data_IF_915475891728
#
_entry.id   IF_915475891728
#
_cell.length_a   1.000
_cell.length_b   1.000
_cell.length_c   1.000
_cell.angle_alpha   90.00
_cell.angle_beta   90.00
_cell.angle_gamma   90.00
#
_symmetry.space_group_name_H-M   'P 1'
#
loop_
_entity.id
_entity.type
_entity.pdbx_description
1 polymer ?
#
# COMPACT_ATOMS: atom_id res chain seq x y z
N UNK A 1 -1.87 35.97 50.09
CA UNK A 1 -1.39 36.68 49.87
C UNK A 1 -0.88 36.49 48.13
N UNK A 2 -1.94 37.35 47.37
CA UNK A 2 -1.68 37.66 45.85
C UNK A 2 -0.30 37.41 44.97
N UNK A 3 0.13 36.81 44.03
CA UNK A 3 0.79 37.32 43.11
C UNK A 3 0.66 36.95 41.13
N UNK A 4 -0.44 37.96 40.81
CA UNK A 4 -1.02 38.36 39.52
C UNK A 4 0.35 38.44 38.76
N UNK A 5 0.50 37.82 37.41
CA UNK A 5 1.73 38.19 36.48
C UNK A 5 0.73 38.17 35.43
N UNK A 6 0.95 39.00 34.38
CA UNK A 6 0.35 40.04 33.60
C UNK A 6 0.77 38.84 32.30
N UNK A 7 -0.12 39.27 31.03
CA UNK A 7 -0.21 38.64 29.67
C UNK A 7 0.96 39.71 29.27
N UNK A 8 1.27 39.01 28.37
CA UNK A 8 2.32 40.01 26.76
C UNK A 8 1.82 39.49 25.54
N UNK A 9 0.68 40.27 24.94
CA UNK A 9 0.40 39.96 23.67
C UNK A 9 1.68 40.78 22.91
N UNK A 10 2.47 39.97 21.79
CA UNK A 10 2.42 40.48 20.79
C UNK A 10 2.66 40.44 19.17
N UNK A 11 1.61 41.14 19.05
CA UNK A 11 0.87 41.34 17.81
C UNK A 11 2.14 41.60 16.87
N UNK A 12 2.68 41.10 15.91
CA UNK A 12 3.27 41.23 14.48
C UNK A 12 2.51 41.31 13.28
N UNK A 13 2.65 42.68 13.12
CA UNK A 13 1.51 43.29 11.49
C UNK A 13 2.79 42.99 11.09
N UNK A 14 2.97 42.61 9.67
CA UNK A 14 3.68 42.73 8.51
C UNK A 14 2.47 42.87 7.23
N UNK A 15 2.79 44.09 6.80
CA UNK A 15 1.80 44.51 5.40
C UNK A 15 3.20 44.22 4.36
N UNK A 16 3.21 43.87 3.35
CA UNK A 16 3.52 44.24 2.26
C UNK A 16 3.41 43.92 0.65
N UNK A 17 2.57 44.52 -0.15
CA UNK A 17 2.86 45.46 -1.29
C UNK A 17 3.10 44.31 -2.56
N UNK A 18 1.90 44.38 -3.23
CA UNK A 18 1.29 43.98 -4.61
C UNK A 18 2.79 44.09 -5.56
N UNK A 19 3.24 43.35 -6.10
CA UNK A 19 3.85 43.79 -7.89
C UNK A 19 3.34 42.69 -8.73
N UNK A 20 2.63 43.31 -9.51
CA UNK A 20 2.02 42.31 -10.86
C UNK A 20 3.15 42.24 -11.92
N UNK A 21 2.80 41.17 -12.44
CA UNK A 21 3.03 41.06 -13.88
C UNK A 21 2.37 40.41 -14.72
N UNK A 22 1.92 40.31 -16.06
CA UNK A 22 0.80 39.79 -17.00
C UNK A 22 2.04 39.67 -17.79
N UNK A 23 1.52 38.49 -18.26
CA UNK A 23 2.09 38.07 -19.82
C UNK A 23 1.87 36.09 -19.69
N UNK A 24 0.83 36.04 -20.18
CA UNK A 24 0.04 35.83 -21.78
C UNK A 24 -0.25 34.52 -22.18
N UNK A 25 -1.12 34.62 -23.27
CA UNK A 25 -2.02 33.48 -23.13
C UNK A 25 -0.98 32.30 -23.70
N UNK A 26 -1.53 30.80 -24.02
CA UNK A 26 -2.18 29.98 -25.23
C UNK A 26 -2.70 29.11 -24.39
N UNK A 27 -4.05 28.97 -24.80
CA UNK A 27 -5.28 27.81 -24.53
C UNK A 27 -4.96 27.03 -26.20
N UNK A 28 -4.58 25.63 -25.86
CA UNK A 28 -5.00 24.85 -26.77
C UNK A 28 -5.53 23.58 -25.87
N UNK A 29 -6.56 23.93 -26.98
CA UNK A 29 -8.18 23.18 -26.54
C UNK A 29 -8.07 21.89 -27.78
N UNK A 30 -7.66 20.50 -26.73
CA UNK A 30 -7.53 19.31 -27.45
C UNK A 30 -8.66 18.55 -27.41
N UNK A 31 -9.50 18.64 -28.89
CA UNK A 31 -10.72 18.25 -28.87
C UNK A 31 -10.29 16.71 -29.07
N UNK A 32 -11.09 16.02 -28.08
CA UNK A 32 -11.72 14.17 -28.50
C UNK A 32 -12.22 14.03 -29.77
N UNK A 33 -11.94 12.96 -30.54
CA UNK A 33 -13.33 12.87 -30.84
C UNK A 33 -13.83 11.66 -30.25
N UNK A 34 -15.08 11.37 -30.84
CA UNK A 34 -16.24 10.33 -30.38
C UNK A 34 -15.97 9.11 -31.28
N UNK A 35 -16.32 8.12 -30.35
CA UNK A 35 -17.15 6.95 -30.57
C UNK A 35 -16.03 6.02 -32.27
N UNK A 36 -15.31 5.22 -31.08
CA UNK A 36 -15.49 3.33 -32.27
C UNK A 36 -16.38 2.95 -31.34
N UNK A 37 -16.94 1.68 -31.85
CA UNK A 37 -16.98 0.29 -31.25
C UNK A 37 -16.17 -0.89 -30.66
N UNK A 38 -15.69 -1.54 -29.37
CA UNK A 38 -14.42 -1.73 -29.48
C UNK A 38 -15.09 -3.34 -29.19
N UNK A 39 -15.52 -4.49 -29.91
CA UNK A 39 -15.36 -5.93 -29.79
C UNK A 39 -14.28 -6.45 -29.05
N UNK A 40 -14.57 -7.48 -27.91
CA UNK A 40 -14.14 -8.58 -27.17
C UNK A 40 -12.59 -8.74 -28.06
N UNK A 41 -11.81 -7.68 -26.91
CA UNK A 41 -10.27 -8.99 -27.17
C UNK A 41 -9.76 -8.59 -26.10
N UNK A 42 -9.25 -9.60 -25.27
CA UNK A 42 -8.42 -10.00 -24.14
C UNK A 42 -7.70 -8.62 -23.30
N UNK A 43 -8.67 -9.38 -22.17
CA UNK A 43 -7.85 -8.11 -20.77
C UNK A 43 -6.35 -8.54 -20.24
N UNK A 44 -5.38 -8.09 -21.21
CA UNK A 44 -4.09 -7.51 -21.30
C UNK A 44 -3.74 -6.54 -21.64
N UNK A 45 -4.41 -5.06 -20.74
CA UNK A 45 -3.34 -4.39 -20.62
C UNK A 45 -3.86 -2.64 -19.40
N UNK A 46 -2.68 -3.79 -18.44
CA UNK A 46 -2.82 -2.88 -17.22
C UNK A 46 -1.65 -2.01 -17.66
N UNK A 47 -2.36 -0.73 -17.86
CA UNK A 47 -1.09 0.80 -17.94
C UNK A 47 -0.43 0.49 -17.86
N UNK A 48 0.95 -0.23 -17.85
CA UNK A 48 2.46 -0.18 -17.57
C UNK A 48 2.77 0.92 -18.00
N UNK A 49 2.70 2.51 -17.27
CA UNK A 49 3.46 3.23 -17.60
C UNK A 49 4.69 3.43 -16.60
N UNK A 50 6.08 2.50 -17.57
CA UNK A 50 7.52 2.60 -16.63
C UNK A 50 7.26 1.89 -15.40
N UNK A 51 7.38 0.48 -15.68
CA UNK A 51 7.83 -0.75 -15.17
C UNK A 51 9.05 -0.83 -15.86
N UNK A 52 10.30 -0.76 -15.32
CA UNK A 52 11.44 -1.31 -15.86
C UNK A 52 11.62 -2.53 -15.44
N UNK A 53 11.91 -3.38 -16.78
CA UNK A 53 11.78 -4.44 -17.51
C UNK A 53 13.06 -5.89 -16.81
N UNK A 54 13.16 -5.34 -15.59
CA UNK A 54 14.09 -5.86 -14.54
C UNK A 54 13.46 -7.00 -13.90
N UNK A 55 12.11 -6.87 -13.47
CA UNK A 55 11.63 -7.89 -12.44
C UNK A 55 10.07 -8.40 -12.85
N UNK A 56 10.77 -9.92 -13.32
CA UNK A 56 9.56 -10.71 -13.59
C UNK A 56 8.91 -11.26 -12.60
N UNK A 57 7.46 -11.24 -11.97
CA UNK A 57 6.90 -12.31 -10.73
C UNK A 57 6.93 -13.51 -11.15
N UNK A 58 7.39 -14.59 -10.34
CA UNK A 58 7.09 -16.07 -10.88
C UNK A 58 5.88 -16.30 -11.02
N UNK A 59 5.69 -17.21 -11.71
CA UNK A 59 4.27 -18.02 -12.01
C UNK A 59 3.45 -17.77 -10.65
N UNK A 60 4.20 -18.20 -9.69
CA UNK A 60 3.34 -18.48 -7.83
C UNK A 60 2.71 -17.27 -7.49
N UNK A 61 3.87 -16.25 -7.47
CA UNK A 61 3.24 -14.79 -7.10
C UNK A 61 2.35 -14.21 -8.59
N UNK A 62 2.00 -14.28 -9.22
CA UNK A 62 1.26 -14.16 -10.33
C UNK A 62 -0.53 -14.38 -9.73
N UNK A 63 -0.20 -16.30 -9.78
CA UNK A 63 -1.74 -16.71 -9.35
C UNK A 63 -2.28 -16.29 -7.98
N UNK A 64 -1.05 -15.82 -6.86
CA UNK A 64 -1.27 -15.36 -5.82
C UNK A 64 -1.94 -14.61 -5.74
N UNK A 65 -1.08 -13.17 -6.31
CA UNK A 65 -2.13 -11.85 -6.49
C UNK A 65 -3.41 -11.98 -7.02
N UNK A 66 -3.72 -12.44 -8.25
CA UNK A 66 -4.71 -13.07 -9.21
C UNK A 66 -6.03 -13.04 -8.26
N UNK A 67 -5.42 -14.35 -7.14
CA UNK A 67 -7.20 -14.72 -6.39
C UNK A 67 -7.14 -13.56 -5.35
N UNK A 68 -6.13 -12.72 -4.71
CA UNK A 68 -6.47 -11.77 -4.05
C UNK A 68 -7.36 -11.02 -4.55
N UNK A 69 -6.69 -10.33 -6.10
CA UNK A 69 -7.92 -9.81 -6.50
C UNK A 69 -8.92 -9.70 -6.93
N UNK A 70 -8.86 -11.06 -7.13
CA UNK A 70 -10.28 -11.64 -7.43
C UNK A 70 -11.94 -11.58 -6.40
N UNK A 71 -10.81 -11.93 -5.16
CA UNK A 71 -11.68 -12.51 -4.21
C UNK A 71 -11.99 -10.99 -3.66
N UNK A 72 -10.99 -9.46 -3.30
CA UNK A 72 -11.26 -8.44 -3.36
C UNK A 72 -12.20 -7.60 -3.87
N UNK A 73 -12.02 -7.78 -5.31
CA UNK A 73 -12.72 -7.30 -6.40
C UNK A 73 -11.97 -5.48 -6.07
N UNK A 74 -13.12 -4.44 -6.69
CA UNK A 74 -12.95 -3.28 -6.25
C UNK A 74 -12.33 -2.55 -4.90
N UNK A 75 -12.24 -3.68 -3.73
CA UNK A 75 -11.48 -2.84 -2.70
C UNK A 75 -9.76 -3.26 -2.36
N UNK A 76 -9.53 -3.78 -3.84
CA UNK A 76 -7.82 -4.14 -4.03
C UNK A 76 -7.59 -2.70 -4.69
N UNK A 77 -7.06 -2.05 -3.60
CA UNK A 77 -6.24 -0.80 -4.30
C UNK A 77 -4.29 -0.68 -4.55
N UNK A 78 -3.29 -1.81 -3.99
CA UNK A 78 -2.22 -1.83 -4.41
C UNK A 78 -2.54 -1.40 -5.92
N UNK A 79 -1.58 -0.90 -6.80
CA UNK A 79 -1.61 -0.89 -8.23
C UNK A 79 0.23 -0.33 -8.42
N UNK A 80 0.76 -0.24 -8.02
CA UNK A 80 2.44 -0.51 -8.40
C UNK A 80 3.21 -1.71 -7.45
N UNK A 81 4.47 -1.85 -8.02
CA UNK A 81 5.47 -2.81 -7.64
C UNK A 81 6.72 -2.02 -7.13
N UNK A 82 6.92 -2.75 -6.16
CA UNK A 82 8.47 -2.01 -5.70
C UNK A 82 9.72 -3.49 -6.17
N UNK A 83 10.62 -2.45 -6.84
CA UNK A 83 11.87 -3.09 -7.22
C UNK A 83 12.30 -3.89 -6.50
N UNK A 84 13.77 -4.82 -6.31
CA UNK A 84 13.92 -5.74 -6.07
C UNK A 84 15.17 -4.67 -5.02
N UNK A 85 15.53 -3.62 -5.26
CA UNK A 85 16.38 -2.62 -4.60
C UNK A 85 15.38 -1.69 -3.64
N UNK A 86 14.38 -1.42 -4.08
CA UNK A 86 13.81 -0.20 -3.09
C UNK A 86 12.99 -1.55 -2.13
N UNK A 87 12.54 -2.56 -2.45
CA UNK A 87 12.35 -3.83 -1.56
C UNK A 87 13.25 -4.07 -0.51
N UNK A 88 14.73 -4.20 -0.86
CA UNK A 88 15.64 -4.09 0.37
C UNK A 88 16.12 -3.16 0.97
N UNK A 89 15.70 -2.18 0.71
CA UNK A 89 15.45 -0.51 0.91
C UNK A 89 14.88 -0.08 2.31
N UNK A 90 13.22 -0.90 1.75
CA UNK A 90 12.37 -0.60 2.68
C UNK A 90 12.45 -1.66 3.73
N UNK A 91 12.97 -2.87 3.50
CA UNK A 91 12.56 -4.02 4.68
C UNK A 91 13.63 -4.38 5.26
N UNK A 92 14.71 -4.43 4.12
CA UNK A 92 15.90 -5.38 4.53
C UNK A 92 16.30 -6.63 4.28
N UNK A 93 15.13 -6.70 3.57
CA UNK A 93 15.07 -7.92 3.34
C UNK A 93 15.66 -8.20 1.67
N UNK A 94 17.42 -8.75 1.55
CA UNK A 94 17.98 -8.78 0.48
C UNK A 94 17.78 -10.01 -0.46
N UNK A 95 17.88 -10.36 -1.50
CA UNK A 95 17.44 -10.98 -2.69
C UNK A 95 18.71 -12.34 -2.35
N UNK A 96 18.84 -12.51 -1.36
CA UNK A 96 20.29 -13.63 -1.06
C UNK A 96 19.35 -14.57 -0.14
N UNK A 97 17.85 -13.78 0.82
CA UNK A 97 16.85 -13.95 1.64
C UNK A 97 15.90 -15.51 0.80
N UNK A 98 15.41 -15.06 -0.52
CA UNK A 98 14.52 -15.55 -0.96
C UNK A 98 14.76 -16.18 -2.28
N UNK A 99 13.67 -16.80 -2.62
CA UNK A 99 13.65 -17.40 -4.32
C UNK A 99 12.55 -16.15 -5.02
N UNK A 100 11.69 -16.17 -4.29
CA UNK A 100 10.71 -15.11 -5.12
C UNK A 100 10.34 -14.14 -4.18
N UNK A 101 9.37 -13.17 -4.99
CA UNK A 101 8.98 -12.29 -4.28
C UNK A 101 7.82 -11.33 -4.74
N UNK A 102 6.74 -10.85 -4.14
CA UNK A 102 6.09 -10.19 -4.51
C UNK A 102 5.61 -8.85 -3.75
N UNK A 103 5.76 -7.43 -3.80
CA UNK A 103 5.53 -6.51 -2.89
C UNK A 103 4.80 -5.10 -3.65
N UNK A 104 3.42 -5.14 -3.58
CA UNK A 104 2.75 -4.35 -4.74
C UNK A 104 2.02 -3.33 -3.28
N UNK A 105 1.83 -2.07 -3.81
CA UNK A 105 1.72 -0.98 -2.30
C UNK A 105 0.38 -0.16 -3.27
N UNK A 106 -0.51 0.78 -2.32
CA UNK A 106 -1.26 1.61 -3.63
C UNK A 106 -0.41 3.05 -3.69
N UNK A 107 0.23 3.11 -4.73
CA UNK A 107 1.03 4.48 -5.10
C UNK A 107 -0.60 5.62 -5.34
N UNK A 108 -0.67 6.58 -4.46
CA UNK A 108 -1.35 7.30 -4.24
C UNK A 108 -0.45 8.63 -2.67
N UNK A 109 -1.34 9.47 -2.89
CA UNK A 109 -0.76 10.33 -1.87
C UNK A 109 -1.11 9.99 -0.25
N UNK A 110 -2.37 9.17 -0.76
CA UNK A 110 -3.05 9.13 1.03
C UNK A 110 -2.64 7.67 0.80
N UNK A 111 -2.87 6.69 0.09
CA UNK A 111 -2.24 5.32 0.06
C UNK A 111 -1.43 4.43 1.21
N UNK A 112 -2.14 3.42 1.70
CA UNK A 112 -1.16 2.51 2.50
C UNK A 112 -1.30 1.46 2.48
N UNK A 113 -2.64 1.05 1.71
CA UNK A 113 -3.07 -0.66 1.46
C UNK A 113 -1.42 -1.21 0.69
N UNK A 114 -1.21 -2.53 0.72
CA UNK A 114 -0.03 -2.75 0.35
C UNK A 114 0.13 -4.66 0.58
N UNK A 115 0.73 -5.18 -0.53
CA UNK A 115 0.86 -7.00 -0.18
C UNK A 115 2.11 -6.74 -0.35
N UNK A 116 2.76 -7.94 0.52
CA UNK A 116 3.84 -8.19 0.06
C UNK A 116 4.06 -10.04 0.93
N UNK A 117 4.50 -10.82 -0.72
CA UNK A 117 4.80 -12.22 -0.78
C UNK A 117 5.91 -12.24 -0.76
N UNK A 118 6.53 -13.08 0.07
CA UNK A 118 7.94 -13.48 0.18
C UNK A 118 7.87 -15.37 0.09
N UNK A 119 8.64 -15.93 -0.84
CA UNK A 119 8.84 -17.16 -1.11
C UNK A 119 10.51 -17.24 -0.55
N UNK A 120 10.78 -17.42 0.77
CA UNK A 120 11.62 -17.42 1.90
C UNK A 120 13.09 -18.69 1.47
N UNK A 121 13.67 -18.25 1.22
CA UNK A 121 14.79 -19.72 1.59
C UNK A 121 14.97 -20.31 2.84
N UNK A 122 14.57 -21.90 3.50
CA UNK A 122 14.13 -22.58 4.36
C UNK A 122 14.56 -21.79 5.34
N UNK A 123 15.97 -21.65 5.11
CA UNK A 123 16.99 -20.93 6.36
C UNK A 123 16.82 -19.84 6.63
N UNK A 124 15.83 -18.58 6.30
CA UNK A 124 15.95 -17.31 6.15
C UNK A 124 14.81 -17.01 6.52
N UNK A 125 13.48 -18.31 6.41
CA UNK A 125 11.77 -17.63 6.95
C UNK A 125 11.59 -16.80 8.15
N UNK A 126 12.41 -16.93 9.01
CA UNK A 126 12.00 -16.87 10.38
C UNK A 126 12.91 -15.08 10.43
N UNK A 127 13.98 -14.67 9.58
CA UNK A 127 14.58 -13.41 9.72
C UNK A 127 13.70 -12.59 8.54
N UNK A 128 13.09 -13.33 7.66
CA UNK A 128 12.26 -12.54 6.64
C UNK A 128 11.02 -12.05 7.32
N UNK A 129 9.81 -12.67 7.87
CA UNK A 129 9.43 -12.78 8.90
C UNK A 129 9.86 -11.79 10.31
N UNK A 130 11.14 -11.94 10.73
CA UNK A 130 11.62 -10.77 12.07
C UNK A 130 11.59 -8.85 11.10
N UNK A 131 11.77 -9.36 9.91
CA UNK A 131 12.61 -8.10 9.05
C UNK A 131 10.51 -7.34 8.90
N UNK A 132 10.26 -7.71 8.41
CA UNK A 132 8.69 -7.84 7.79
C UNK A 132 7.54 -7.12 9.17
N UNK A 133 8.09 -8.07 10.56
CA UNK A 133 7.35 -7.39 11.79
C UNK A 133 7.85 -5.74 12.02
N UNK A 134 9.68 -5.65 11.89
CA UNK A 134 10.16 -4.42 12.18
C UNK A 134 9.71 -3.36 11.32
N UNK A 135 9.07 -3.76 9.74
CA UNK A 135 8.78 -2.92 8.70
C UNK A 135 7.67 -2.40 9.37
N UNK A 136 6.49 -3.58 9.70
CA UNK A 136 5.27 -2.68 10.16
C UNK A 136 5.45 -1.72 11.03
N UNK A 137 6.53 -2.00 12.47
CA UNK A 137 6.59 -0.70 13.64
C UNK A 137 7.22 -0.16 13.03
N UNK A 138 7.46 0.35 12.01
CA UNK A 138 8.57 1.40 11.54
C UNK A 138 6.90 2.35 10.81
N UNK A 139 6.37 1.37 10.20
CA UNK A 139 4.66 2.30 9.65
C UNK A 139 4.09 2.96 10.94
N UNK A 140 3.90 1.86 12.12
CA UNK A 140 2.92 2.23 13.08
C UNK A 140 3.76 3.84 13.23
N UNK A 141 4.78 3.75 13.67
CA UNK A 141 5.33 5.09 13.81
C UNK A 141 5.21 6.27 13.14
N UNK A 142 5.09 6.10 11.91
CA UNK A 142 5.18 6.75 10.67
C UNK A 142 3.81 6.94 10.39
N UNK A 143 2.64 6.35 11.08
CA UNK A 143 1.25 6.68 10.82
C UNK A 143 0.61 7.51 12.28
N UNK A 144 1.50 7.52 12.97
CA UNK A 144 0.72 7.54 14.28
C UNK A 144 0.15 9.02 14.75
N UNK A 145 0.02 9.63 13.92
CA UNK A 145 -0.67 11.13 13.72
C UNK A 145 -1.46 11.03 12.68
N UNK A 146 -2.34 9.65 12.14
CA UNK A 146 -3.17 9.69 10.80
C UNK A 146 -4.13 8.61 11.46
N UNK A 147 -5.36 8.75 11.84
CA UNK A 147 -6.07 8.16 12.93
C UNK A 147 -6.24 6.85 11.56
N UNK A 148 -7.10 7.12 10.13
CA UNK A 148 -7.26 5.79 9.37
C UNK A 148 -6.01 5.57 9.12
N UNK A 149 -4.87 6.19 8.72
CA UNK A 149 -3.77 5.32 7.89
C UNK A 149 -2.82 4.24 9.33
N UNK A 150 -2.85 4.74 10.47
CA UNK A 150 -2.70 4.04 11.30
C UNK A 150 -3.58 2.86 11.40
N UNK A 151 -4.80 2.88 11.97
CA UNK A 151 -5.89 1.68 11.95
C UNK A 151 -5.79 0.85 10.73
N UNK A 152 -5.30 1.28 9.57
CA UNK A 152 -5.31 -0.15 8.78
C UNK A 152 -3.52 -0.44 9.23
N UNK A 153 -2.72 0.35 9.21
CA UNK A 153 -1.21 -0.12 9.61
C UNK A 153 -1.39 -1.57 10.83
N UNK A 154 -1.91 -0.91 11.88
CA UNK A 154 -2.41 -1.90 13.17
C UNK A 154 -3.37 -2.96 12.55
N UNK A 155 -4.72 -2.95 11.64
CA UNK A 155 -5.10 -4.40 11.18
C UNK A 155 -4.57 -5.04 10.38
N UNK A 156 -3.28 -4.23 10.33
CA UNK A 156 -1.85 -5.31 8.83
C UNK A 156 -1.70 -7.13 9.58
N UNK A 157 -1.17 -7.84 8.86
CA UNK A 157 -1.44 -9.13 9.37
C UNK A 157 0.22 -9.97 8.63
N UNK A 158 0.82 -10.32 9.39
CA UNK A 158 2.11 -11.60 8.79
C UNK A 158 1.44 -12.71 9.51
N UNK A 159 1.89 -13.99 8.33
CA UNK A 159 1.52 -14.90 8.28
C UNK A 159 2.23 -15.99 7.60
N UNK A 160 3.12 -16.72 8.19
CA UNK A 160 3.93 -17.70 7.45
C UNK A 160 3.20 -18.78 6.94
N UNK A 161 3.29 -19.07 5.72
CA UNK A 161 2.52 -20.61 5.31
C UNK A 161 3.89 -21.51 4.98
N UNK A 162 4.69 -22.41 5.50
CA UNK A 162 5.60 -23.10 5.08
C UNK A 162 6.83 -21.84 4.75
N UNK A 163 7.64 -21.79 3.94
CA UNK A 163 8.64 -20.99 3.57
C UNK A 163 8.10 -19.55 2.42
N UNK A 164 6.11 -19.25 2.54
CA UNK A 164 5.86 -18.37 2.04
C UNK A 164 5.27 -17.44 2.95
N UNK A 165 6.45 -15.78 3.54
CA UNK A 165 5.86 -15.23 4.35
C UNK A 165 4.51 -13.86 3.51
N UNK A 166 3.72 -14.12 4.56
CA UNK A 166 2.75 -13.45 3.49
C UNK A 166 2.31 -11.73 4.47
N UNK A 167 2.62 -10.57 4.25
CA UNK A 167 2.61 -9.08 5.01
C UNK A 167 1.22 -8.74 4.18
N UNK A 168 -0.07 -8.74 4.72
CA UNK A 168 -1.44 -7.63 4.54
C UNK A 168 -1.73 -6.56 5.02
N UNK A 169 -1.90 -5.67 4.43
CA UNK A 169 -1.96 -4.66 4.94
C UNK A 169 -3.05 -3.78 3.55
N UNK A 170 -4.31 -4.14 3.92
CA UNK A 170 -4.93 -4.29 2.85
C UNK A 170 -6.81 -3.88 3.77
N UNK A 171 -7.28 -2.12 3.26
CA UNK A 171 -8.32 -1.85 3.86
C UNK A 171 -9.27 -1.43 2.92
N UNK A 172 -10.35 -1.97 3.50
CA UNK A 172 -11.72 -1.14 2.68
C UNK A 172 -11.77 0.08 2.59
N UNK A 173 -12.33 1.00 1.77
CA UNK A 173 -12.83 2.35 1.83
C UNK A 173 -13.40 2.60 3.13
N UNK A 174 -12.41 3.14 4.03
CA UNK A 174 -12.87 3.80 5.43
C UNK A 174 -13.16 5.34 5.50
N UNK A 175 -13.81 5.69 4.22
CA UNK A 175 -14.22 7.25 4.14
C UNK A 175 -15.33 7.71 4.77
N UNK A 176 -16.10 6.05 5.01
CA UNK A 176 -17.67 6.40 5.42
C UNK A 176 -17.42 5.81 7.25
N UNK A 177 -16.31 5.69 7.98
CA UNK A 177 -16.17 5.50 9.28
C UNK A 177 -15.13 6.43 9.55
N UNK A 178 -14.94 8.01 9.14
CA UNK A 178 -14.65 9.04 9.29
C UNK A 178 -14.61 9.69 10.79
N UNK A 179 -15.69 9.38 11.15
CA UNK A 179 -16.09 9.27 12.63
C UNK A 179 -16.24 8.26 13.85
N UNK A 180 -15.75 6.99 13.13
CA UNK A 180 -15.70 5.80 13.98
C UNK A 180 -14.30 5.69 15.06
N UNK A 181 -14.76 5.14 16.34
CA UNK A 181 -13.46 5.04 17.06
C UNK A 181 -12.17 4.35 16.68
N UNK A 182 -11.22 3.82 17.01
CA UNK A 182 -10.42 3.46 16.36
C UNK A 182 -10.25 1.90 16.47
N UNK A 183 -10.68 1.34 17.28
CA UNK A 183 -11.29 -0.06 17.38
C UNK A 183 -12.20 -0.34 16.39
N UNK A 184 -12.97 -0.03 15.96
CA UNK A 184 -13.94 -0.01 14.68
C UNK A 184 -13.54 -0.32 13.37
N UNK A 185 -12.40 0.81 13.57
CA UNK A 185 -11.72 1.13 11.86
C UNK A 185 -10.58 -0.44 11.95
N UNK A 186 -9.80 -0.44 13.02
CA UNK A 186 -8.82 -1.48 12.91
C UNK A 186 -10.29 -2.79 12.50
N UNK A 187 -10.80 -3.01 13.31
CA UNK A 187 -11.83 -4.17 12.98
C UNK A 187 -12.59 -4.01 11.58
N UNK A 188 -12.45 -3.48 11.03
CA UNK A 188 -13.16 -2.93 9.53
C UNK A 188 -12.15 -3.63 8.63
N UNK A 189 -10.58 -3.02 8.74
CA UNK A 189 -9.63 -3.82 7.90
C UNK A 189 -9.68 -5.03 8.39
N UNK A 190 -8.97 -5.46 9.69
CA UNK A 190 -9.12 -6.81 9.82
C UNK A 190 -9.69 -7.59 9.06
N UNK A 191 -10.74 -7.67 8.89
CA UNK A 191 -11.92 -8.34 7.72
C UNK A 191 -11.44 -8.30 6.54
N UNK A 192 -11.00 -7.32 5.81
CA UNK A 192 -9.59 -7.24 4.23
C UNK A 192 -8.75 -8.42 4.54
N UNK A 193 -7.94 -7.93 5.25
CA UNK A 193 -6.90 -8.94 5.76
C UNK A 193 -6.84 -10.40 5.48
N UNK A 194 -7.71 -10.64 6.74
CA UNK A 194 -8.04 -12.46 7.01
C UNK A 194 -8.58 -12.71 5.54
N UNK A 195 -9.56 -12.03 5.21
CA UNK A 195 -9.56 -12.86 3.80
C UNK A 195 -8.66 -12.67 2.91
N UNK A 196 -7.93 -11.96 2.48
CA UNK A 196 -6.43 -12.09 1.66
C UNK A 196 -5.90 -13.55 2.26
N UNK A 197 -5.44 -13.58 3.40
CA UNK A 197 -4.47 -14.59 4.46
C UNK A 197 -5.17 -15.83 3.95
N UNK A 198 -6.62 -15.72 3.94
CA UNK A 198 -7.71 -17.13 3.45
C UNK A 198 -7.71 -17.53 2.40
N UNK A 199 -7.66 -16.64 1.39
CA UNK A 199 -7.67 -17.35 -0.07
C UNK A 199 -5.72 -18.13 -0.24
N UNK A 200 -4.97 -17.09 0.19
CA UNK A 200 -3.36 -16.99 0.73
C UNK A 200 -3.44 -18.71 0.49
N UNK A 201 -3.38 -18.71 1.85
CA UNK A 201 -3.30 -20.11 2.38
C UNK A 201 -4.20 -21.48 1.58
N UNK A 202 -5.27 -21.37 1.14
CA UNK A 202 -5.74 -22.18 0.19
C UNK A 202 -5.42 -22.39 -1.00
N UNK A 203 -5.33 -21.54 -1.48
CA UNK A 203 -4.07 -21.31 -3.02
C UNK A 203 -2.89 -21.80 -2.67
N UNK A 204 -1.77 -21.55 -1.85
CA UNK A 204 -0.89 -22.55 -1.22
C UNK A 204 -0.80 -23.95 -1.28
N UNK A 205 -1.67 -24.12 -0.44
CA UNK A 205 -1.92 -25.51 -0.26
C UNK A 205 -2.92 -25.91 -1.32
N UNK A 206 -3.48 -25.40 -2.31
CA UNK A 206 -3.92 -26.86 -3.65
C UNK A 206 -2.77 -26.86 -4.54
N UNK A 207 -1.57 -25.68 -4.86
CA UNK A 207 -0.06 -25.70 -5.81
C UNK A 207 0.16 -27.03 -5.24
N UNK A 208 0.62 -27.03 -3.85
CA UNK A 208 1.29 -28.26 -3.53
C UNK A 208 0.65 -29.56 -3.55
N UNK A 209 -0.49 -29.83 -4.12
CA UNK A 209 -1.22 -30.69 -4.11
C UNK A 209 -1.97 -31.78 -3.07
N UNK A 210 -1.73 -31.09 -1.86
CA UNK A 210 -2.54 -31.43 -0.54
C UNK A 210 -4.48 -31.33 -0.88
#
# INVERSE_FOLDING_TARGET
MSLIMKKSILTFSILTTFCGSLCGCSSVYNTYPSTESYENEDFETVNTSKVDSTYSLSPVMRELRKSVMEMLGENYWPNALYTAEEFEELTGISEEMYHSFLAEYEHTEAGTDMMILVEAKEEDVTNVELLLDQYREKLLKMYEKQPLNHAKVEASRIEVIDNYICFVQLGADTSALKNADEDALVSFCQNQNEQALDILEKKLYAMKGF
#
